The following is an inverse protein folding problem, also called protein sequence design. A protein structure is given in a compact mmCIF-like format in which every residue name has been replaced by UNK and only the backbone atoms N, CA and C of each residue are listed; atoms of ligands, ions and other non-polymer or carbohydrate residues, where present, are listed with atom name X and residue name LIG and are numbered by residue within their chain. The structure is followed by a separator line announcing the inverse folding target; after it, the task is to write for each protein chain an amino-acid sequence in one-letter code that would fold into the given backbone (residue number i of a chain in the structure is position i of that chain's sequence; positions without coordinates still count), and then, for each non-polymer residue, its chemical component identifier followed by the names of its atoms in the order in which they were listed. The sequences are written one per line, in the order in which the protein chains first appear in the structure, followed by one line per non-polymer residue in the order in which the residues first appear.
data_IF_097727636828
#
_entry.id   IF_097727636828
#
_cell.length_a   1.000
_cell.length_b   1.000
_cell.length_c   1.000
_cell.angle_alpha   90.00
_cell.angle_beta   90.00
_cell.angle_gamma   90.00
#
_symmetry.space_group_name_H-M   'P 1'
#
loop_
_entity.id
_entity.type
_entity.pdbx_description
1 polymer ?
#
# COMPACT_ATOMS: atom_id res chain seq x y z
N UNK A 1 -7.51 -34.94 -9.24
CA UNK A 1 -6.51 -34.97 -10.41
C UNK A 1 -5.95 -33.58 -10.62
N UNK A 2 -5.01 -33.30 -9.99
CA UNK A 2 -3.76 -33.45 -9.37
C UNK A 2 -2.90 -34.05 -10.94
N UNK A 3 -2.72 -33.18 -11.59
CA UNK A 3 -1.10 -33.27 -12.46
C UNK A 3 -0.64 -32.04 -11.56
N UNK A 4 0.94 -32.34 -11.05
CA UNK A 4 1.64 -31.44 -9.93
C UNK A 4 2.65 -30.14 -11.13
N UNK A 5 2.64 -29.03 -10.62
CA UNK A 5 3.13 -27.92 -11.28
C UNK A 5 4.80 -27.99 -10.56
N UNK A 6 5.23 -29.48 -10.69
CA UNK A 6 6.60 -30.14 -10.37
C UNK A 6 7.15 -30.66 -11.88
N UNK A 7 6.55 -30.66 -13.24
CA UNK A 7 6.77 -31.37 -14.25
C UNK A 7 7.41 -30.12 -15.40
N UNK A 8 7.06 -28.90 -14.90
CA UNK A 8 7.14 -27.84 -15.78
C UNK A 8 8.63 -26.76 -15.00
N UNK A 9 8.99 -27.48 -14.39
CA UNK A 9 9.97 -26.75 -13.80
C UNK A 9 11.61 -27.71 -13.77
N UNK A 10 11.67 -28.95 -14.15
CA UNK A 10 12.60 -29.98 -14.85
C UNK A 10 13.15 -29.96 -16.26
N UNK A 11 12.70 -29.38 -17.23
CA UNK A 11 12.96 -29.36 -18.35
C UNK A 11 13.81 -28.20 -18.55
N UNK A 12 13.92 -26.84 -17.94
CA UNK A 12 14.65 -25.55 -17.85
C UNK A 12 15.99 -26.09 -17.53
N UNK A 13 16.38 -27.17 -16.72
CA UNK A 13 17.48 -27.30 -16.24
C UNK A 13 19.01 -28.51 -16.71
N UNK A 14 18.34 -28.91 -18.24
CA UNK A 14 19.43 -30.16 -18.82
C UNK A 14 19.75 -29.88 -20.00
N UNK A 15 20.12 -28.13 -20.28
CA UNK A 15 20.47 -28.03 -21.52
C UNK A 15 22.35 -26.79 -21.42
N UNK A 16 22.44 -27.40 -20.14
CA UNK A 16 23.91 -26.25 -19.88
C UNK A 16 25.50 -27.39 -19.37
N UNK A 17 25.81 -28.17 -20.33
CA UNK A 17 27.26 -28.34 -20.09
C UNK A 17 27.20 -29.43 -21.43
N UNK A 18 27.10 -28.87 -22.35
CA UNK A 18 28.21 -29.89 -23.46
C UNK A 18 28.51 -28.18 -24.61
N UNK A 19 29.66 -27.36 -24.16
CA UNK A 19 30.61 -27.00 -25.57
C UNK A 19 32.00 -25.80 -24.44
N UNK A 20 33.02 -26.61 -24.38
CA UNK A 20 34.29 -26.02 -23.94
C UNK A 20 34.87 -27.03 -24.90
N UNK A 21 35.30 -26.64 -25.71
CA UNK A 21 36.64 -26.29 -26.72
C UNK A 21 35.92 -25.71 -28.14
N UNK A 22 36.45 -24.41 -28.47
CA UNK A 22 37.02 -23.37 -29.65
C UNK A 22 37.06 -22.25 -29.27
N UNK A 23 38.33 -21.62 -29.03
CA UNK A 23 38.90 -20.78 -28.41
C UNK A 23 40.00 -20.28 -30.04
N UNK A 24 40.03 -19.44 -31.00
CA UNK A 24 40.71 -18.25 -30.97
C UNK A 24 40.74 -17.58 -32.29
N UNK A 25 40.64 -16.52 -32.60
CA UNK A 25 40.94 -16.04 -34.10
C UNK A 25 39.36 -14.85 -34.57
N UNK A 26 38.29 -15.17 -33.72
CA UNK A 26 37.40 -14.40 -33.99
C UNK A 26 37.15 -13.02 -33.67
N UNK A 27 38.12 -12.84 -32.25
CA UNK A 27 37.28 -11.74 -30.70
C UNK A 27 37.71 -10.41 -31.13
N UNK A 28 39.30 -10.43 -32.16
CA UNK A 28 39.67 -9.08 -32.33
C UNK A 28 38.69 -7.97 -33.50
N UNK A 29 37.65 -8.67 -34.24
CA UNK A 29 37.29 -7.40 -35.32
C UNK A 29 35.94 -7.05 -34.75
N UNK A 30 35.51 -8.10 -34.13
CA UNK A 30 34.00 -7.84 -32.97
C UNK A 30 34.24 -6.94 -32.15
N UNK A 31 35.41 -6.71 -31.32
CA UNK A 31 35.77 -5.59 -30.23
C UNK A 31 35.63 -4.48 -30.53
N UNK A 32 36.25 -4.29 -32.27
CA UNK A 32 36.37 -3.10 -32.45
C UNK A 32 34.81 -2.28 -32.91
N UNK A 33 34.42 -3.28 -33.43
CA UNK A 33 33.15 -2.67 -34.38
C UNK A 33 32.19 -2.51 -33.00
N UNK A 34 31.79 -2.84 -31.76
CA UNK A 34 31.44 -2.41 -30.76
C UNK A 34 31.45 -1.27 -29.86
N UNK A 35 32.69 -1.53 -29.89
CA UNK A 35 33.38 0.08 -29.05
C UNK A 35 32.83 1.17 -30.18
N UNK A 36 32.71 1.31 -31.25
CA UNK A 36 32.42 2.61 -32.20
C UNK A 36 30.54 2.92 -32.07
N UNK A 37 30.18 1.14 -31.75
CA UNK A 37 28.98 0.95 -32.07
C UNK A 37 28.37 2.13 -30.16
N UNK A 38 29.24 1.36 -29.07
CA UNK A 38 29.05 1.69 -28.14
C UNK A 38 29.11 3.30 -27.36
N UNK A 39 30.51 3.59 -28.16
CA UNK A 39 30.98 4.92 -28.19
C UNK A 39 29.59 6.11 -28.84
N UNK A 40 28.99 5.33 -30.16
CA UNK A 40 27.77 6.35 -30.97
C UNK A 40 26.39 6.39 -29.86
N UNK A 41 26.38 5.31 -29.15
CA UNK A 41 24.85 4.83 -28.32
C UNK A 41 25.29 5.96 -27.32
N UNK A 42 26.18 6.16 -26.68
CA UNK A 42 26.76 6.97 -25.52
C UNK A 42 26.84 8.69 -26.17
N UNK A 43 27.05 8.73 -27.11
CA UNK A 43 27.22 9.74 -28.01
C UNK A 43 25.63 10.34 -28.26
N UNK A 44 24.69 9.54 -28.32
CA UNK A 44 22.89 9.74 -28.68
C UNK A 44 22.27 9.84 -27.74
N UNK A 45 22.86 9.48 -26.44
CA UNK A 45 21.93 9.76 -25.33
C UNK A 45 22.59 10.81 -24.43
N UNK A 46 23.27 11.88 -24.53
CA UNK A 46 23.63 12.97 -24.16
C UNK A 46 23.56 13.93 -24.37
N UNK A 47 22.62 14.30 -25.19
CA UNK A 47 21.93 15.43 -25.45
C UNK A 47 20.62 15.53 -24.43
N UNK A 48 20.78 16.34 -23.57
CA UNK A 48 19.58 16.46 -22.19
C UNK A 48 18.74 17.25 -23.21
N UNK A 49 17.33 16.14 -23.94
CA UNK A 49 16.52 17.04 -24.65
C UNK A 49 15.79 17.81 -23.44
N UNK A 50 14.80 18.61 -24.23
CA UNK A 50 14.17 19.87 -23.53
C UNK A 50 13.37 19.74 -22.57
N UNK A 51 12.72 18.23 -22.33
CA UNK A 51 12.30 17.20 -21.47
C UNK A 51 12.78 17.39 -20.48
N UNK A 52 14.44 16.82 -20.25
CA UNK A 52 14.95 16.42 -19.15
C UNK A 52 15.13 17.74 -18.45
N UNK A 53 15.59 18.62 -18.90
CA UNK A 53 15.38 19.97 -18.02
C UNK A 53 13.95 20.25 -17.42
N UNK A 54 13.42 20.35 -18.27
CA UNK A 54 12.02 20.72 -17.56
C UNK A 54 11.39 19.96 -16.61
N UNK A 55 11.89 18.14 -16.39
CA UNK A 55 11.59 17.15 -15.32
C UNK A 55 12.39 17.48 -14.56
N UNK A 56 13.97 18.13 -14.34
CA UNK A 56 14.88 18.52 -13.39
C UNK A 56 14.55 19.99 -12.75
N UNK A 57 13.52 20.82 -13.34
CA UNK A 57 13.11 21.89 -12.78
C UNK A 57 11.95 21.30 -12.35
N UNK A 58 11.10 20.32 -12.55
CA UNK A 58 9.68 20.22 -11.95
C UNK A 58 10.13 19.16 -10.64
N UNK A 59 10.73 18.62 -10.37
CA UNK A 59 11.40 17.75 -9.46
C UNK A 59 11.97 18.45 -8.05
N UNK A 60 12.58 19.99 -8.51
CA UNK A 60 12.79 20.53 -7.27
C UNK A 60 12.24 20.83 -6.42
N UNK A 61 12.64 20.84 -4.87
CA UNK A 61 11.73 21.17 -3.99
C UNK A 61 11.23 22.93 -3.43
N UNK A 62 12.35 23.26 -4.17
CA UNK A 62 11.64 25.10 -3.97
C UNK A 62 10.76 25.34 -4.90
N UNK A 63 10.39 24.16 -6.23
CA UNK A 63 9.16 24.02 -7.25
C UNK A 63 7.94 24.10 -6.35
N UNK A 64 7.97 23.14 -5.16
CA UNK A 64 6.88 22.65 -5.10
C UNK A 64 6.26 23.89 -4.07
N UNK A 65 7.66 24.51 -3.24
CA UNK A 65 7.21 25.26 -2.89
C UNK A 65 7.11 27.35 -2.86
N UNK A 66 7.31 27.53 -3.99
CA UNK A 66 7.03 28.36 -5.24
C UNK A 66 5.49 27.99 -5.55
N UNK A 67 4.88 27.07 -6.11
CA UNK A 67 3.57 26.64 -6.40
C UNK A 67 2.71 26.96 -5.08
N UNK A 68 2.96 26.13 -4.04
CA UNK A 68 2.47 26.63 -2.92
C UNK A 68 2.16 28.31 -2.28
N UNK A 69 3.40 28.86 -2.61
CA UNK A 69 2.66 30.27 -2.66
C UNK A 69 2.00 30.98 -3.66
N UNK A 70 2.46 30.40 -4.25
CA UNK A 70 1.61 31.01 -5.58
C UNK A 70 0.15 30.43 -4.90
N UNK A 71 -0.60 29.45 -5.00
CA UNK A 71 -1.58 28.77 -4.61
C UNK A 71 -1.94 29.86 -2.98
N UNK A 72 -1.44 29.93 -2.15
CA UNK A 72 -1.80 30.88 -1.01
C UNK A 72 -2.51 32.24 -1.77
N UNK A 73 -1.55 32.81 -2.83
CA UNK A 73 -1.85 33.86 -2.64
C UNK A 73 -3.15 34.28 -3.56
N UNK A 74 -3.20 32.90 -4.68
CA UNK A 74 -4.76 33.45 -4.80
C UNK A 74 -5.87 33.77 -4.50
N UNK A 75 -5.43 32.39 -3.39
CA UNK A 75 -7.05 32.13 -2.32
C UNK A 75 -6.50 33.34 -0.97
N UNK A 76 -5.36 33.87 -0.81
CA UNK A 76 -5.53 35.39 -0.28
C UNK A 76 -5.97 36.59 -0.69
N UNK A 77 -5.85 36.36 -2.34
CA UNK A 77 -6.71 37.58 -2.95
C UNK A 77 -7.85 37.43 -3.40
N UNK A 78 -8.81 36.25 -3.27
CA UNK A 78 -10.04 35.70 -3.40
C UNK A 78 -10.61 35.94 -1.98
N UNK A 79 -10.15 35.97 -0.77
CA UNK A 79 -10.56 36.44 0.44
C UNK A 79 -10.69 38.13 0.75
N UNK A 80 -9.81 38.81 0.12
CA UNK A 80 -9.71 40.25 -0.80
C UNK A 80 -10.68 40.71 -1.07
N UNK A 81 -11.30 39.70 -2.46
CA UNK A 81 -12.31 40.04 -3.21
C UNK A 81 -13.22 39.67 -2.73
N UNK A 82 -13.74 39.16 -1.55
CA UNK A 82 -14.81 38.43 -0.70
C UNK A 82 -15.14 39.99 0.31
N UNK A 83 -14.06 40.47 0.87
CA UNK A 83 -14.09 41.03 1.79
C UNK A 83 -14.47 42.77 1.03
N UNK A 84 -13.82 43.10 0.08
CA UNK A 84 -14.42 44.19 -0.84
C UNK A 84 -15.78 44.62 -1.68
N UNK A 85 -16.12 43.63 -1.65
CA UNK A 85 -17.52 43.19 -1.97
C UNK A 85 -19.02 43.95 -1.32
N UNK A 86 -18.70 44.34 0.12
CA UNK A 86 -19.81 45.05 1.15
C UNK A 86 -18.82 46.27 1.17
N UNK A 87 -17.51 46.85 1.03
CA UNK A 87 -17.42 48.03 1.56
C UNK A 87 -16.98 49.09 0.19
N UNK A 88 -18.48 48.57 -1.11
CA UNK A 88 -17.80 49.10 -2.43
C UNK A 88 -17.18 50.43 -3.34
N UNK A 89 -16.74 51.58 -2.43
CA UNK A 89 -16.62 52.69 -3.03
C UNK A 89 -15.40 53.54 -2.84
N UNK A 90 -14.38 53.01 -1.87
CA UNK A 90 -13.02 53.31 -1.64
C UNK A 90 -11.97 53.57 -2.38
N UNK A 91 -11.93 52.29 -3.61
CA UNK A 91 -10.07 52.63 -4.33
C UNK A 91 -10.74 51.40 -5.45
N UNK A 92 -11.29 52.21 -6.83
CA UNK A 92 -10.99 51.61 -7.95
C UNK A 92 -9.65 51.04 -8.47
N UNK A 93 -8.64 51.56 -7.66
CA UNK A 93 -7.27 51.21 -8.47
C UNK A 93 -6.77 50.30 -7.65
N UNK A 94 -7.39 49.92 -6.45
CA UNK A 94 -7.50 48.45 -5.60
C UNK A 94 -7.80 47.14 -5.89
N UNK A 95 -9.18 47.38 -6.01
CA UNK A 95 -9.95 46.10 -6.99
C UNK A 95 -8.91 45.74 -8.53
N UNK A 96 -8.81 46.98 -9.23
CA UNK A 96 -8.43 46.73 -10.54
C UNK A 96 -6.99 45.84 -10.09
N UNK A 97 -6.03 46.28 -9.24
CA UNK A 97 -4.76 45.56 -9.28
C UNK A 97 -5.26 44.01 -8.31
N UNK A 98 -6.09 44.08 -7.46
CA UNK A 98 -6.31 42.49 -7.34
C UNK A 98 -7.36 41.38 -8.22
N UNK A 99 -7.79 42.20 -8.85
CA UNK A 99 -8.47 41.75 -10.03
C UNK A 99 -7.33 40.97 -11.13
N UNK A 100 -6.58 41.99 -11.90
CA UNK A 100 -4.69 41.43 -12.54
C UNK A 100 -4.39 40.90 -12.28
N UNK A 101 -3.93 40.74 -10.68
CA UNK A 101 -3.03 39.62 -9.90
C UNK A 101 -3.77 38.27 -9.88
N UNK A 102 -5.06 38.44 -9.70
CA UNK A 102 -5.69 36.85 -9.90
C UNK A 102 -5.62 36.06 -11.19
N UNK A 103 -5.57 37.19 -11.97
CA UNK A 103 -5.47 36.60 -13.42
C UNK A 103 -3.77 36.03 -13.67
N UNK A 104 -2.87 36.62 -13.06
CA UNK A 104 -2.03 36.46 -13.22
C UNK A 104 -1.68 35.15 -12.68
N UNK A 105 -1.97 34.70 -11.72
CA UNK A 105 -1.87 33.28 -10.89
C UNK A 105 -2.44 32.65 -10.82
N UNK A 106 -3.73 32.65 -11.88
CA UNK A 106 -4.59 31.59 -12.43
C UNK A 106 -3.67 31.01 -13.71
N UNK A 107 -2.93 32.36 -14.65
CA UNK A 107 -1.45 32.52 -15.94
C UNK A 107 -0.91 31.22 -15.77
N UNK A 108 -0.29 31.45 -14.39
CA UNK A 108 0.93 30.67 -13.81
C UNK A 108 0.56 29.28 -13.83
N UNK A 109 -0.55 28.92 -12.94
CA UNK A 109 -1.38 27.50 -12.84
C UNK A 109 -1.59 26.94 -13.86
N UNK A 110 -2.10 27.28 -14.97
CA UNK A 110 -2.35 27.14 -16.23
C UNK A 110 -1.05 26.75 -17.08
N UNK A 111 -0.07 27.88 -17.03
CA UNK A 111 1.05 27.40 -17.26
C UNK A 111 1.99 26.23 -16.56
N UNK A 112 1.66 25.91 -15.93
CA UNK A 112 2.30 24.81 -15.02
C UNK A 112 1.21 23.44 -15.30
N UNK A 113 0.21 23.58 -15.79
CA UNK A 113 -0.36 22.45 -16.14
C UNK A 113 0.18 22.49 -17.48
N UNK A 114 0.37 23.38 -18.52
CA UNK A 114 0.64 22.65 -20.00
C UNK A 114 1.93 22.20 -19.65
N UNK A 115 2.92 22.75 -19.14
CA UNK A 115 4.30 21.40 -18.91
C UNK A 115 3.98 20.06 -18.26
N UNK A 116 2.95 20.38 -17.55
CA UNK A 116 3.25 18.83 -16.51
C UNK A 116 2.11 17.74 -18.00
N UNK A 117 1.23 18.63 -18.51
CA UNK A 117 0.57 17.70 -19.81
C UNK A 117 1.50 17.27 -20.96
N UNK A 118 2.74 18.62 -20.94
CA UNK A 118 3.66 17.70 -22.00
C UNK A 118 4.88 16.95 -22.02
N UNK A 119 4.86 16.91 -20.49
CA UNK A 119 5.68 15.91 -19.99
C UNK A 119 5.18 14.59 -19.92
N UNK A 120 4.18 14.13 -19.28
CA UNK A 120 3.38 13.07 -19.17
C UNK A 120 2.11 12.61 -20.07
N UNK A 121 1.81 13.30 -21.10
CA UNK A 121 0.77 13.36 -21.98
C UNK A 121 -0.23 12.39 -21.30
N UNK A 122 0.00 10.76 -21.63
CA UNK A 122 -0.96 9.71 -21.16
C UNK A 122 -1.34 9.27 -19.83
N UNK A 123 0.21 9.63 -18.78
CA UNK A 123 0.21 8.87 -17.54
C UNK A 123 -0.87 10.29 -16.68
N UNK A 124 -0.53 11.47 -17.31
CA UNK A 124 -1.26 12.76 -16.51
C UNK A 124 -2.26 12.18 -15.94
N UNK A 125 -3.63 11.42 -16.72
CA UNK A 125 -4.86 11.49 -16.84
C UNK A 125 -5.50 10.00 -15.75
N UNK A 126 -4.10 9.48 -15.15
CA UNK A 126 -4.73 8.47 -14.73
C UNK A 126 -3.85 8.70 -13.02
N UNK A 127 -3.46 9.91 -13.21
CA UNK A 127 -3.05 10.22 -12.03
C UNK A 127 -4.57 11.39 -11.22
N UNK A 128 -5.12 10.79 -9.90
CA UNK A 128 -6.23 11.29 -9.51
C UNK A 128 -5.66 12.95 -9.15
N UNK A 129 -4.11 13.25 -8.43
CA UNK A 129 -3.40 14.06 -7.94
C UNK A 129 -3.68 15.29 -8.97
N UNK A 130 -3.25 14.87 -10.14
CA UNK A 130 -3.37 15.70 -12.03
C UNK A 130 -4.27 16.12 -11.93
N UNK A 131 -5.94 15.10 -12.10
CA UNK A 131 -7.13 15.15 -12.65
C UNK A 131 -7.55 16.70 -11.62
N UNK A 132 -7.38 16.33 -10.48
CA UNK A 132 -7.79 17.38 -9.54
C UNK A 132 -7.20 18.27 -9.44
N UNK A 133 -5.96 19.27 -10.18
CA UNK A 133 -5.63 19.84 -10.62
C UNK A 133 -5.88 20.80 -11.68
N UNK A 134 -6.27 20.03 -12.51
CA UNK A 134 -6.49 19.88 -14.03
C UNK A 134 -8.00 20.78 -13.52
N UNK A 135 -9.05 19.76 -12.66
CA UNK A 135 -10.26 20.65 -12.67
C UNK A 135 -10.60 22.05 -11.78
N UNK A 136 -9.57 22.00 -10.91
CA UNK A 136 -9.07 23.71 -10.41
C UNK A 136 -9.23 24.30 -11.41
N UNK A 137 -8.09 24.67 -12.47
CA UNK A 137 -7.11 25.08 -13.66
C UNK A 137 -8.89 25.47 -14.27
N UNK A 138 -9.81 25.04 -14.81
CA UNK A 138 -10.83 24.65 -15.61
C UNK A 138 -11.74 25.35 -14.68
N UNK A 139 -11.94 25.01 -13.83
CA UNK A 139 -12.88 26.83 -12.89
C UNK A 139 -12.46 27.67 -13.22
N UNK A 140 -11.42 27.50 -12.94
CA UNK A 140 -10.87 29.32 -13.06
C UNK A 140 -10.66 29.82 -14.67
N UNK A 141 -10.38 29.37 -15.52
CA UNK A 141 -10.32 29.54 -16.95
C UNK A 141 -12.03 30.08 -17.48
N UNK A 142 -12.74 28.84 -17.03
CA UNK A 142 -14.18 29.06 -17.48
C UNK A 142 -14.57 30.41 -16.85
N UNK A 143 -14.42 30.72 -15.38
CA UNK A 143 -14.46 32.09 -14.96
C UNK A 143 -13.76 33.39 -15.63
N UNK A 144 -12.77 33.08 -16.01
CA UNK A 144 -12.11 34.54 -16.94
C UNK A 144 -12.82 34.61 -18.31
N UNK A 145 -12.93 33.21 -19.01
CA UNK A 145 -14.03 33.38 -20.43
C UNK A 145 -15.22 33.94 -20.13
N UNK A 146 -16.02 33.74 -19.18
CA UNK A 146 -17.03 34.25 -18.72
C UNK A 146 -17.17 35.72 -18.63
N UNK A 147 -16.47 36.24 -17.78
CA UNK A 147 -16.34 37.54 -17.79
C UNK A 147 -16.15 38.46 -18.90
N UNK A 148 -15.30 37.71 -19.95
CA UNK A 148 -15.08 38.20 -21.22
C UNK A 148 -15.47 38.39 -21.97
N UNK A 149 -16.68 37.13 -22.16
CA UNK A 149 -17.74 36.96 -23.21
C UNK A 149 -18.66 37.05 -22.72
N UNK A 150 -19.38 37.22 -21.76
CA UNK A 150 -21.10 37.01 -21.28
C UNK A 150 -20.96 38.26 -20.14
N UNK A 151 -20.27 39.20 -20.17
CA UNK A 151 -20.94 40.65 -19.00
C UNK A 151 -22.04 41.00 -19.11
N UNK A 152 -22.30 41.45 -20.47
CA UNK A 152 -24.06 41.10 -20.90
C UNK A 152 -24.98 40.56 -20.21
N UNK A 153 -25.06 39.36 -19.89
CA UNK A 153 -26.36 38.99 -20.71
C UNK A 153 -26.79 38.36 -19.74
N UNK A 154 -26.63 37.77 -18.35
CA UNK A 154 -27.84 37.17 -17.63
C UNK A 154 -27.00 37.47 -15.95
N UNK A 155 -27.77 38.33 -14.93
CA UNK A 155 -27.63 38.89 -13.75
C UNK A 155 -27.60 36.59 -12.89
N UNK A 156 -28.18 36.58 -12.87
CA UNK A 156 -28.50 35.37 -12.22
C UNK A 156 -27.17 34.31 -12.71
N UNK A 157 -27.00 34.78 -13.81
CA UNK A 157 -25.71 33.03 -13.61
C UNK A 157 -24.57 33.56 -13.24
N UNK A 158 -24.31 34.99 -13.55
CA UNK A 158 -22.91 35.78 -12.74
C UNK A 158 -23.02 36.02 -11.43
N UNK A 159 -24.34 35.89 -10.54
CA UNK A 159 -23.94 35.17 -9.14
C UNK A 159 -23.83 33.89 -9.17
N UNK A 160 -23.75 32.66 -9.62
CA UNK A 160 -23.64 31.24 -9.61
C UNK A 160 -22.29 30.89 -9.76
N UNK A 161 -21.52 31.72 -10.75
CA UNK A 161 -20.07 32.16 -11.12
C UNK A 161 -19.64 32.87 -9.90
N UNK A 162 -19.84 33.47 -9.16
CA UNK A 162 -19.48 33.83 -8.06
C UNK A 162 -19.52 33.12 -6.96
N UNK A 163 -20.47 31.64 -7.09
CA UNK A 163 -19.94 31.14 -6.50
C UNK A 163 -18.84 29.90 -6.62
N UNK A 164 -18.64 29.93 -7.82
CA UNK A 164 -17.85 29.07 -8.50
C UNK A 164 -16.22 29.25 -8.23
N UNK A 165 -15.99 30.82 -7.65
CA UNK A 165 -14.72 31.36 -7.16
C UNK A 165 -14.68 30.77 -5.82
N UNK A 166 -15.34 30.32 -4.90
CA UNK A 166 -14.86 29.71 -3.95
C UNK A 166 -14.35 28.10 -4.24
N UNK A 167 -14.95 27.07 -5.46
CA UNK A 167 -14.75 26.16 -5.39
C UNK A 167 -12.83 25.94 -5.58
N UNK A 168 -12.26 26.95 -6.15
CA UNK A 168 -10.95 27.23 -6.04
C UNK A 168 -10.70 27.33 -5.17
N UNK A 169 -11.31 27.38 -3.58
CA UNK A 169 -10.20 27.38 -2.50
C UNK A 169 -9.87 26.18 -2.15
N UNK A 170 -10.61 25.04 -2.93
CA UNK A 170 -10.15 23.49 -3.07
C UNK A 170 -8.60 23.08 -3.32
N UNK A 171 -8.39 24.11 -3.82
CA UNK A 171 -6.75 24.22 -4.38
C UNK A 171 -5.98 24.11 -3.24
N UNK A 172 -6.36 24.45 -2.03
CA UNK A 172 -5.47 24.76 -0.70
C UNK A 172 -5.10 23.48 -0.30
N UNK A 173 -6.11 22.10 -0.32
CA UNK A 173 -5.41 21.30 -0.40
C UNK A 173 -4.26 20.92 -1.13
N UNK A 174 -3.76 21.03 -1.79
CA UNK A 174 -2.04 21.31 -2.32
C UNK A 174 -1.33 21.67 -1.30
N UNK A 175 -1.47 22.51 -0.16
CA UNK A 175 -0.81 22.41 0.94
C UNK A 175 -0.40 21.36 1.92
N UNK A 176 -1.60 20.56 1.69
CA UNK A 176 -1.71 19.40 2.44
C UNK A 176 -0.50 18.42 1.91
N UNK A 177 -0.67 18.52 0.73
CA UNK A 177 1.11 17.58 -0.26
C UNK A 177 1.79 18.23 0.09
N UNK A 178 2.89 19.56 0.87
CA UNK A 178 3.73 20.04 1.31
C UNK A 178 4.33 19.43 2.52
N UNK A 179 3.24 19.22 3.12
CA UNK A 179 4.00 18.71 4.50
C UNK A 179 3.67 17.35 4.96
N UNK A 180 4.50 15.97 4.98
CA UNK A 180 4.25 14.89 5.25
C UNK A 180 2.89 14.42 6.84
N UNK A 181 3.19 15.99 7.89
CA UNK A 181 2.57 15.52 8.86
C UNK A 181 0.55 16.11 8.48
N UNK A 182 0.73 16.86 7.60
CA UNK A 182 -0.53 17.31 6.87
C UNK A 182 -1.39 15.70 6.47
N UNK A 183 -0.35 15.68 5.60
CA UNK A 183 -1.02 14.34 4.75
C UNK A 183 -1.42 13.34 5.64
N UNK A 184 -0.76 13.29 6.46
CA UNK A 184 -0.75 11.78 7.62
C UNK A 184 -2.12 11.89 8.24
N UNK A 185 -2.02 13.30 8.59
CA UNK A 185 -3.16 13.38 9.83
C UNK A 185 -4.69 13.52 8.52
N UNK A 186 -4.28 14.19 7.26
CA UNK A 186 -5.30 14.25 6.60
C UNK A 186 -6.17 12.87 5.89
N UNK A 187 -4.98 12.29 5.64
CA UNK A 187 -5.56 10.11 5.32
C UNK A 187 -6.24 10.25 6.54
N UNK A 188 -5.37 10.26 8.18
CA UNK A 188 -6.17 9.94 9.00
C UNK A 188 -7.65 10.24 9.61
N UNK A 189 -7.41 11.50 9.77
CA UNK A 189 -9.34 12.07 9.54
C UNK A 189 -9.70 11.21 8.55
N UNK A 190 -9.48 11.13 7.19
CA UNK A 190 -10.87 10.82 6.05
C UNK A 190 -11.00 9.43 6.30
N UNK A 191 -9.91 8.74 6.84
CA UNK A 191 -9.71 7.25 7.08
C UNK A 191 -10.83 7.32 8.38
N UNK A 192 -10.76 8.25 8.96
CA UNK A 192 -11.69 8.14 10.43
C UNK A 192 -13.35 8.15 10.31
N UNK A 193 -13.22 9.83 9.64
CA UNK A 193 -14.58 9.55 9.07
C UNK A 193 -15.61 8.57 8.20
N UNK A 194 -14.78 8.57 7.23
CA UNK A 194 -15.23 7.54 6.25
C UNK A 194 -15.32 5.86 6.91
N UNK A 195 -15.13 5.33 7.53
CA UNK A 195 -13.92 3.85 8.12
C UNK A 195 -15.08 4.15 9.23
N UNK A 196 -15.14 4.65 10.12
CA UNK A 196 -15.37 4.42 11.46
C UNK A 196 -16.75 5.36 12.01
N UNK A 197 -17.27 6.69 11.40
CA UNK A 197 -17.94 7.68 11.33
C UNK A 197 -19.20 7.60 10.45
N UNK A 198 -19.24 7.15 9.85
CA UNK A 198 -19.70 7.45 8.01
C UNK A 198 -21.44 6.56 8.52
N UNK A 199 -21.44 5.67 9.34
CA UNK A 199 -22.83 4.78 9.45
C UNK A 199 -23.82 5.49 10.38
N UNK A 200 -22.63 6.16 11.61
CA UNK A 200 -23.15 6.20 12.82
C UNK A 200 -23.94 7.74 12.67
N UNK A 201 -23.39 8.42 11.54
CA UNK A 201 -23.27 9.78 11.38
C UNK A 201 -24.71 9.30 10.39
N UNK A 202 -25.00 8.40 9.98
CA UNK A 202 -26.22 8.05 8.56
C UNK A 202 -27.35 8.29 9.84
N UNK A 203 -27.00 7.61 10.82
CA UNK A 203 -28.10 7.23 11.87
C UNK A 203 -28.52 8.32 12.56
N UNK A 204 -27.62 9.13 13.12
CA UNK A 204 -28.05 10.73 13.69
C UNK A 204 -28.98 11.44 12.48
N UNK A 205 -28.46 11.70 11.22
CA UNK A 205 -29.14 12.33 10.38
C UNK A 205 -30.68 11.58 10.15
N UNK A 206 -30.74 10.21 10.13
CA UNK A 206 -32.24 9.74 10.04
C UNK A 206 -32.89 10.79 11.19
N UNK A 207 -31.95 10.47 12.51
CA UNK A 207 -32.71 10.97 13.63
C UNK A 207 -33.31 12.48 13.50
N UNK A 208 -32.33 13.17 12.80
CA UNK A 208 -32.72 14.73 12.41
C UNK A 208 -33.98 14.64 11.77
N UNK A 209 -33.50 14.05 10.58
CA UNK A 209 -34.70 14.23 9.60
C UNK A 209 -36.47 13.13 10.56
N UNK A 210 -36.39 12.17 10.93
CA UNK A 210 -37.71 11.88 11.52
C UNK A 210 -38.32 13.33 13.10
N UNK A 211 -37.25 14.17 13.13
CA UNK A 211 -37.76 14.91 14.36
C UNK A 211 -38.01 16.78 13.51
N UNK A 212 -37.40 16.57 12.21
CA UNK A 212 -37.74 17.57 10.96
C UNK A 212 -39.31 17.41 10.54
N UNK A 213 -39.23 16.16 10.67
CA UNK A 213 -41.06 15.85 10.23
C UNK A 213 -42.20 16.15 11.01
N UNK A 214 -41.91 15.27 12.23
CA UNK A 214 -42.42 15.60 13.10
C UNK A 214 -42.77 16.66 13.32
N UNK A 215 -41.72 17.95 13.78
CA UNK A 215 -41.70 19.78 13.81
C UNK A 215 -42.70 19.82 13.03
N UNK A 216 -42.41 19.50 11.54
CA UNK A 216 -43.22 20.01 10.44
C UNK A 216 -44.57 20.08 10.39
N UNK A 217 -45.13 18.59 10.98
CA UNK A 217 -46.34 18.48 10.92
C UNK A 217 -46.92 19.35 12.29
N UNK A 218 -46.46 19.22 13.25
CA UNK A 218 -46.70 20.10 14.52
C UNK A 218 -47.62 21.53 14.65
N UNK A 219 -46.12 22.28 13.77
CA UNK A 219 -45.86 23.71 13.76
C UNK A 219 -45.55 24.60 12.70
N UNK A 220 -45.68 23.23 11.59
CA UNK A 220 -45.16 24.45 9.89
C UNK A 220 -46.60 24.60 9.30
N UNK A 221 -47.45 24.69 9.94
CA UNK A 221 -48.88 25.38 9.41
C UNK A 221 -49.27 27.04 9.21
N UNK A 222 -48.00 27.50 9.85
CA UNK A 222 -48.50 28.99 9.81
C UNK A 222 -46.61 29.27 8.93
N UNK A 223 -46.86 30.58 7.82
CA UNK A 223 -45.74 30.52 7.27
C UNK A 223 -44.56 31.44 7.93
N UNK A 224 -45.36 31.90 9.08
CA UNK A 224 -44.30 32.66 10.16
C UNK A 224 -43.54 31.51 11.03
N UNK A 225 -44.25 30.24 10.58
CA UNK A 225 -43.40 29.59 11.45
C UNK A 225 -41.96 29.17 10.67
N UNK A 226 -41.02 28.55 12.33
CA UNK A 226 -39.11 28.60 11.63
C UNK A 226 -40.12 27.02 11.09
N UNK A 227 -40.71 26.18 11.72
CA UNK A 227 -40.94 24.77 11.19
C UNK A 227 -41.51 24.48 9.63
N UNK A 228 -42.04 26.08 9.06
CA UNK A 228 -42.72 25.94 7.95
C UNK A 228 -42.34 25.17 6.41
N UNK A 229 -41.20 25.82 6.68
CA UNK A 229 -40.19 24.59 5.23
C UNK A 229 -39.29 23.73 5.78
N UNK A 230 -39.64 22.58 5.04
CA UNK A 230 -38.87 21.24 5.27
C UNK A 230 -36.95 21.82 5.90
N UNK A 231 -36.40 22.48 4.92
CA UNK A 231 -35.09 22.82 4.98
C UNK A 231 -34.84 23.91 6.40
N UNK A 232 -35.51 24.31 6.92
CA UNK A 232 -35.64 25.23 7.79
C UNK A 232 -36.38 24.23 9.32
N UNK A 233 -36.78 23.12 9.14
CA UNK A 233 -37.14 22.26 10.40
C UNK A 233 -36.15 21.36 10.15
N UNK A 234 -35.12 20.74 9.29
CA UNK A 234 -34.10 20.15 9.24
C UNK A 234 -33.27 21.31 10.39
N UNK A 235 -32.98 22.48 9.84
CA UNK A 235 -31.40 23.14 10.48
C UNK A 235 -32.48 23.03 11.92
N UNK A 236 -33.54 23.08 12.32
CA UNK A 236 -34.25 23.55 13.62
C UNK A 236 -34.06 22.26 14.40
N UNK A 237 -34.17 21.01 14.23
CA UNK A 237 -33.85 19.84 14.69
C UNK A 237 -32.50 19.04 14.70
N UNK A 238 -31.75 20.20 13.80
CA UNK A 238 -30.21 19.75 14.05
C UNK A 238 -29.61 20.60 15.45
N UNK A 239 -30.08 21.92 15.25
CA UNK A 239 -30.08 22.50 16.83
C UNK A 239 -30.54 22.32 17.62
N UNK A 240 -31.64 21.34 17.81
CA UNK A 240 -32.12 21.09 18.93
C UNK A 240 -31.41 19.85 19.55
N UNK A 241 -30.68 18.82 18.83
CA UNK A 241 -29.99 17.73 18.98
C UNK A 241 -28.46 18.02 19.44
N UNK A 242 -27.86 19.09 18.72
CA UNK A 242 -27.03 20.03 19.47
C UNK A 242 -27.09 20.43 20.86
N UNK A 243 -28.07 20.85 20.80
CA UNK A 243 -28.82 21.62 21.97
C UNK A 243 -28.53 23.33 22.11
N UNK A 244 -28.07 23.64 20.82
CA UNK A 244 -27.78 25.03 20.53
C UNK A 244 -29.56 25.77 20.26
N UNK A 245 -29.15 26.92 21.17
CA UNK A 245 -30.45 28.14 20.79
C UNK A 245 -31.51 27.56 20.96
N UNK A 246 -31.68 25.93 21.92
CA UNK A 246 -32.84 25.98 22.50
C UNK A 246 -33.53 26.75 23.34
N UNK A 247 -32.86 27.52 23.92
CA UNK A 247 -33.96 28.39 24.70
C UNK A 247 -34.82 29.40 23.63
N UNK A 248 -34.19 30.12 22.68
CA UNK A 248 -35.21 30.49 21.91
C UNK A 248 -35.97 30.03 21.05
N UNK A 249 -35.95 28.54 20.97
CA UNK A 249 -36.85 28.08 20.07
C UNK A 249 -38.25 27.28 20.69
N UNK A 250 -38.03 27.15 21.72
CA UNK A 250 -39.24 27.25 22.77
C UNK A 250 -39.96 28.12 23.02
N UNK A 251 -39.85 29.36 23.09
CA UNK A 251 -41.10 30.65 23.00
C UNK A 251 -41.65 30.49 22.15
N UNK A 252 -40.47 30.40 20.71
CA UNK A 252 -41.49 30.03 19.55
C UNK A 252 -42.52 28.97 18.98
N UNK A 253 -42.19 28.08 19.32
CA UNK A 253 -43.03 26.80 19.39
C UNK A 253 -44.46 27.22 20.51
N UNK A 254 -44.32 28.29 21.61
CA UNK A 254 -45.20 28.16 22.38
C UNK A 254 -46.59 29.35 21.43
N UNK A 255 -46.02 29.85 20.32
CA UNK A 255 -46.69 30.59 19.61
C UNK A 255 -47.06 30.32 18.38
N UNK A 256 -46.92 29.11 18.16
CA UNK A 256 -47.72 28.21 17.06
C UNK A 256 -48.25 26.79 17.60
N UNK A 257 -48.34 26.90 18.95
CA UNK A 257 -48.96 25.19 18.94
C UNK A 257 -49.60 25.74 20.19
N UNK A 258 -49.83 24.57 21.26
CA UNK A 258 -49.91 24.47 22.99
C UNK A 258 -49.01 24.38 23.36
N UNK A 259 -48.97 25.47 24.72
CA UNK A 259 -47.87 25.76 25.32
C UNK A 259 -47.08 24.44 25.92
N UNK A 260 -47.93 23.65 26.49
CA UNK A 260 -47.54 22.37 27.30
C UNK A 260 -46.91 21.55 26.10
N UNK A 261 -47.84 21.41 25.38
CA UNK A 261 -47.10 20.02 24.26
C UNK A 261 -45.87 20.50 23.63
N UNK A 262 -45.65 21.99 23.39
CA UNK A 262 -44.40 22.41 22.86
C UNK A 262 -42.84 22.33 23.88
N UNK A 263 -43.43 22.82 25.27
CA UNK A 263 -42.41 22.58 26.27
C UNK A 263 -42.35 20.84 26.05
N UNK A 264 -42.84 19.55 26.29
CA UNK A 264 -42.75 18.54 26.18
C UNK A 264 -41.96 18.04 25.15
N UNK A 265 -42.35 18.43 23.81
CA UNK A 265 -41.94 17.97 22.56
C UNK A 265 -39.94 18.61 22.93
N UNK A 266 -39.87 20.00 23.28
CA UNK A 266 -38.89 20.73 23.47
C UNK A 266 -37.78 19.70 24.06
N UNK A 267 -37.88 19.30 25.55
CA UNK A 267 -38.02 18.66 26.90
C UNK A 267 -37.34 17.34 26.07
N UNK A 268 -37.82 16.42 25.54
CA UNK A 268 -37.85 15.49 24.98
C UNK A 268 -36.64 15.38 24.21
N UNK A 269 -36.75 15.88 23.03
CA UNK A 269 -36.16 16.21 21.78
C UNK A 269 -34.82 16.32 22.04
N UNK A 270 -34.41 17.62 23.17
CA UNK A 270 -32.97 18.02 23.84
C UNK A 270 -32.91 16.69 24.55
N UNK A 271 -33.34 16.43 25.25
CA UNK A 271 -32.76 15.30 26.66
C UNK A 271 -32.17 14.18 25.61
N UNK A 272 -33.15 13.46 24.33
CA UNK A 272 -33.01 12.41 23.81
C UNK A 272 -32.02 12.67 22.58
N UNK A 273 -31.66 13.75 22.13
CA UNK A 273 -31.22 14.12 21.36
C UNK A 273 -29.20 14.47 22.02
N UNK A 274 -29.44 14.81 22.95
CA UNK A 274 -28.20 14.75 24.02
C UNK A 274 -27.21 13.43 24.25
N UNK A 275 -28.29 12.42 25.02
CA UNK A 275 -27.94 11.11 25.18
C UNK A 275 -27.30 10.48 24.04
N UNK A 276 -28.18 10.76 22.46
CA UNK A 276 -27.55 10.20 21.30
C UNK A 276 -26.11 10.57 21.39
N UNK A 277 -26.23 11.98 21.11
CA UNK A 277 -25.20 12.63 20.70
C UNK A 277 -24.35 12.05 21.10
N UNK A 278 -23.74 11.98 22.39
CA UNK A 278 -23.09 12.11 23.69
C UNK A 278 -22.82 10.22 23.29
N UNK A 279 -23.58 9.68 23.55
CA UNK A 279 -23.40 7.81 23.20
C UNK A 279 -23.19 7.39 21.80
N UNK A 280 -23.01 8.17 20.82
CA UNK A 280 -22.22 8.23 19.34
C UNK A 280 -21.17 8.38 19.48
N UNK A 281 -20.89 9.56 19.86
CA UNK A 281 -19.37 10.37 20.51
C UNK A 281 -18.71 9.28 21.03
N UNK A 282 -18.98 8.80 22.31
CA UNK A 282 -18.77 8.00 22.95
C UNK A 282 -18.32 6.26 22.02
N UNK A 283 -19.61 5.78 21.26
CA UNK A 283 -19.16 4.35 20.51
C UNK A 283 -17.88 4.90 19.57
N UNK A 284 -17.77 6.16 18.56
CA UNK A 284 -17.22 6.25 17.73
C UNK A 284 -15.23 6.74 18.36
N UNK A 285 -15.04 7.18 19.79
CA UNK A 285 -14.51 6.73 20.63
C UNK A 285 -13.47 5.44 20.75
N UNK A 286 -14.55 4.79 21.20
CA UNK A 286 -14.52 3.31 21.41
C UNK A 286 -13.76 2.43 20.16
N UNK A 287 -14.26 3.22 19.27
CA UNK A 287 -14.40 2.65 17.80
C UNK A 287 -12.68 3.04 17.50
N UNK A 288 -12.57 3.81 17.82
CA UNK A 288 -10.95 4.43 17.15
C UNK A 288 -9.48 4.54 18.02
N UNK A 289 -10.31 4.05 19.20
CA UNK A 289 -9.71 3.17 20.29
C UNK A 289 -9.33 1.39 20.10
N UNK A 290 -10.46 1.19 19.82
CA UNK A 290 -10.56 -0.43 19.62
C UNK A 290 -9.73 -0.87 18.18
N UNK A 291 -9.98 -0.23 17.13
CA UNK A 291 -9.37 0.11 15.45
C UNK A 291 -7.72 0.02 15.63
N UNK A 292 -7.09 1.42 16.47
CA UNK A 292 -5.65 1.76 16.86
C UNK A 292 -5.40 0.25 17.72
N UNK A 293 -5.49 -0.17 18.57
CA UNK A 293 -5.38 -1.31 19.05
C UNK A 293 -4.76 -2.32 18.40
N UNK A 294 -6.25 -2.33 17.44
CA UNK A 294 -6.32 -3.77 16.67
C UNK A 294 -5.26 -4.09 15.56
N UNK A 295 -4.93 -2.47 14.84
CA UNK A 295 -4.06 -2.50 14.33
C UNK A 295 -2.44 -2.47 14.54
N UNK A 296 -2.45 -2.11 15.87
CA UNK A 296 -1.21 -2.68 16.70
C UNK A 296 -0.83 -3.58 16.69
N UNK A 297 -2.03 -4.41 17.52
CA UNK A 297 -1.72 -5.83 17.42
C UNK A 297 -2.01 -6.57 16.27
N UNK A 298 -2.34 -6.48 15.35
CA UNK A 298 -1.78 -6.80 13.89
C UNK A 298 -0.30 -7.02 13.73
N UNK A 299 0.00 -5.54 13.85
CA UNK A 299 1.42 -5.37 13.43
C UNK A 299 2.70 -6.11 14.02
N UNK A 300 2.19 -6.15 15.51
CA UNK A 300 2.67 -7.02 16.55
C UNK A 300 3.11 -8.43 15.88
N UNK A 301 1.68 -9.26 15.45
CA UNK A 301 1.93 -10.40 15.22
C UNK A 301 2.66 -10.80 13.80
N UNK A 302 2.10 -10.00 12.63
CA UNK A 302 3.09 -9.84 11.88
C UNK A 302 4.87 -9.43 11.89
N UNK A 303 4.91 -8.52 12.84
CA UNK A 303 6.29 -8.92 13.55
C UNK A 303 7.46 -10.10 14.20
N UNK A 304 5.92 -10.60 14.52
CA UNK A 304 6.46 -12.10 15.28
C UNK A 304 6.68 -13.41 14.43
N UNK A 305 5.79 -13.41 13.31
CA UNK A 305 5.45 -14.29 12.05
C UNK A 305 6.78 -13.92 11.25
N UNK A 306 7.46 -12.77 11.00
CA UNK A 306 8.31 -12.33 10.12
C UNK A 306 9.76 -13.05 11.21
N UNK A 307 10.20 -12.80 12.54
CA UNK A 307 10.51 -13.55 13.26
C UNK A 307 10.99 -14.61 13.32
N UNK A 308 9.73 -15.43 13.13
CA UNK A 308 9.69 -16.78 13.24
C UNK A 308 9.85 -17.53 12.32
N UNK A 309 9.83 -16.71 10.99
CA UNK A 309 10.25 -17.16 9.51
C UNK A 309 11.96 -17.12 9.31
N UNK A 310 12.08 -16.22 9.81
CA UNK A 310 13.54 -15.64 9.94
C UNK A 310 14.37 -16.62 10.87
N UNK A 311 13.63 -17.08 12.43
CA UNK A 311 14.60 -18.23 12.80
C UNK A 311 14.41 -19.49 12.11
N UNK A 312 13.11 -19.98 11.27
CA UNK A 312 12.87 -21.16 10.55
C UNK A 312 14.08 -20.93 9.11
N UNK A 313 14.47 -20.09 8.71
CA UNK A 313 14.94 -19.77 7.62
C UNK A 313 16.97 -19.87 7.70
N UNK A 314 16.99 -19.39 9.05
CA UNK A 314 18.29 -19.58 9.50
C UNK A 314 18.77 -21.03 10.19
N UNK A 315 17.52 -21.52 10.81
CA UNK A 315 17.77 -22.96 11.44
C UNK A 315 17.91 -23.93 9.98
N UNK A 316 16.87 -23.82 9.07
CA UNK A 316 17.42 -24.63 7.97
C UNK A 316 19.16 -24.32 7.37
N UNK A 317 19.70 -23.33 7.18
CA UNK A 317 20.86 -22.71 6.85
C UNK A 317 21.65 -23.79 7.67
N UNK A 318 21.61 -23.85 9.07
CA UNK A 318 22.72 -24.07 9.89
C UNK A 318 22.57 -25.76 9.67
N UNK A 319 21.39 -26.78 9.08
CA UNK A 319 21.12 -27.90 9.09
C UNK A 319 21.73 -27.66 7.81
N UNK A 320 21.42 -27.23 6.56
CA UNK A 320 22.23 -27.77 5.52
C UNK A 320 23.48 -27.65 5.59
N UNK A 321 24.11 -26.50 6.58
CA UNK A 321 25.31 -26.81 6.51
C UNK A 321 26.31 -27.91 6.96
N UNK A 322 25.52 -28.42 7.95
CA UNK A 322 26.05 -29.31 8.96
C UNK A 322 25.48 -30.57 8.12
N UNK A 323 24.71 -30.52 7.54
CA UNK A 323 24.82 -31.99 6.38
C UNK A 323 25.20 -31.78 5.39
N UNK A 324 25.85 -31.15 4.98
CA UNK A 324 27.19 -30.56 4.07
C UNK A 324 28.55 -31.12 4.71
N UNK A 325 28.68 -30.74 5.61
CA UNK A 325 29.69 -31.03 6.47
C UNK A 325 29.77 -32.58 6.73
N UNK A 326 28.82 -33.20 7.29
CA UNK A 326 28.70 -34.75 7.70
C UNK A 326 28.96 -35.23 5.93
N UNK A 327 28.37 -35.17 4.94
CA UNK A 327 28.61 -35.38 3.53
C UNK A 327 29.43 -35.37 3.18
N UNK A 328 30.68 -34.07 3.20
CA UNK A 328 31.68 -34.51 2.78
C UNK A 328 33.26 -35.09 3.65
N UNK A 329 32.75 -35.51 5.10
CA UNK A 329 33.53 -36.15 5.85
C UNK A 329 33.11 -37.81 5.27
N UNK A 330 32.10 -37.98 4.90
CA UNK A 330 31.24 -39.38 4.37
C UNK A 330 32.18 -39.82 2.93
N UNK A 331 32.08 -38.52 2.02
CA UNK A 331 32.58 -38.77 0.87
C UNK A 331 34.22 -39.39 0.69
N UNK A 332 35.02 -38.12 2.18
CA UNK A 332 36.64 -38.50 1.96
C UNK A 332 36.94 -39.89 2.85
N UNK A 333 35.72 -40.41 4.05
CA UNK A 333 35.96 -42.01 3.92
C UNK A 333 36.19 -43.38 3.47
N UNK A 334 35.02 -42.16 2.33
CA UNK A 334 34.72 -43.38 1.30
C UNK A 334 36.08 -43.34 -0.14
N UNK A 335 36.59 -42.28 -0.31
CA UNK A 335 37.45 -41.98 -0.86
C UNK A 335 38.89 -42.58 -0.25
N UNK A 336 38.87 -42.53 0.93
CA UNK A 336 40.26 -43.17 1.38
C UNK A 336 40.21 -45.05 1.67
N UNK A 337 39.19 -44.82 1.52
CA UNK A 337 38.78 -46.58 2.02
C UNK A 337 38.94 -47.44 0.28
N UNK A 338 38.73 -46.87 -0.75
CA UNK A 338 38.55 -46.81 -1.94
C UNK A 338 40.58 -47.12 -2.53
N UNK A 339 40.90 -45.61 -1.89
CA UNK A 339 42.92 -45.87 -2.21
C UNK A 339 43.43 -47.05 -1.37
N UNK A 340 42.76 -47.13 -0.40
CA UNK A 340 43.57 -48.26 0.33
C UNK A 340 43.23 -49.79 -0.39
N UNK A 341 41.82 -49.82 -0.91
CA UNK A 341 41.62 -50.96 -1.75
C UNK A 341 42.33 -51.31 -3.03
N UNK A 342 42.30 -49.72 -3.80
CA UNK A 342 43.09 -50.00 -4.50
C UNK A 342 44.86 -50.06 -4.34
N UNK A 343 45.55 -49.55 -3.63
CA UNK A 343 46.70 -49.87 -2.85
C UNK A 343 46.74 -51.06 -2.84
N UNK A 344 46.02 -52.05 -1.80
CA UNK A 344 45.88 -53.75 -2.07
C UNK A 344 45.43 -54.07 -3.39
N UNK A 345 44.79 -54.20 -4.28
CA UNK A 345 44.90 -54.47 -5.27
C UNK A 345 46.01 -53.95 -6.06
N UNK A 346 47.18 -53.59 -6.08
CA UNK A 346 48.23 -52.88 -6.55
C UNK A 346 49.39 -53.89 -6.13
N UNK A 347 49.08 -54.07 -4.69
CA UNK A 347 50.06 -54.99 -3.90
C UNK A 347 50.07 -56.31 -4.33
N UNK A 348 48.62 -56.24 -4.39
CA UNK A 348 48.22 -58.46 -5.68
C UNK A 348 48.56 -58.25 -6.71
N UNK A 349 48.41 -57.36 -7.15
CA UNK A 349 49.30 -57.44 -8.74
C UNK A 349 50.39 -57.64 -9.01
N UNK A 350 51.54 -56.65 -7.80
CA UNK A 350 52.93 -56.78 -7.93
C UNK A 350 53.22 -58.42 -7.68
N UNK A 351 52.32 -59.38 -6.67
CA UNK A 351 52.34 -60.92 -6.38
C UNK A 351 52.38 -61.47 -7.57
N UNK A 352 51.04 -60.90 -8.69
CA UNK A 352 50.74 -61.76 -9.73
C UNK A 352 52.15 -61.65 -10.85
N UNK A 353 53.03 -61.03 -10.92
CA UNK A 353 54.38 -61.18 -11.25
C UNK A 353 55.42 -62.24 -11.08
N UNK A 354 55.10 -62.94 -9.35
CA UNK A 354 55.54 -63.49 -9.27
C UNK A 354 55.05 -65.26 -9.65
N UNK A 355 55.51 -66.06 -10.74
CA UNK A 355 54.48 -67.34 -10.92
C UNK A 355 54.28 -68.27 -9.64
N UNK A 356 53.35 -68.07 -9.09
CA UNK A 356 52.61 -68.74 -8.16
C UNK A 356 51.82 -69.65 -8.44
N UNK A 357 52.46 -71.33 -8.59
CA UNK A 357 51.74 -72.52 -9.08
C UNK A 357 50.38 -72.39 -8.36
N UNK A 358 49.30 -72.86 -9.00
CA UNK A 358 47.80 -73.23 -8.22
C UNK A 358 47.77 -73.86 -7.65
N UNK A 359 48.47 -74.82 -7.17
CA UNK A 359 48.14 -76.42 -6.29
C UNK A 359 48.16 -75.38 -4.49
N UNK A 360 48.62 -74.81 -4.29
CA UNK A 360 48.76 -74.23 -2.41
C UNK A 360 47.75 -73.51 -2.14
N UNK A 361 46.76 -72.44 -2.83
CA UNK A 361 46.17 -71.37 -2.57
C UNK A 361 45.04 -71.87 -2.38
N UNK A 362 44.42 -72.96 -1.83
CA UNK A 362 43.09 -73.41 -1.52
C UNK A 362 43.36 -73.67 0.08
N UNK A 363 44.09 -73.73 0.34
CA UNK A 363 44.28 -74.11 1.66
C UNK A 363 45.07 -73.91 2.81
N UNK A 364 45.62 -72.64 2.11
CA UNK A 364 46.12 -71.53 3.29
C UNK A 364 45.61 -71.60 4.22
N UNK A 365 46.22 -71.11 5.84
CA UNK A 365 44.90 -71.01 6.67
C UNK A 365 44.95 -69.56 7.38
N UNK A 366 46.30 -68.98 6.64
CA UNK A 366 46.24 -67.48 6.51
C UNK A 366 45.00 -66.89 5.60
N UNK A 367 44.87 -67.63 4.63
CA UNK A 367 43.59 -66.75 3.47
C UNK A 367 42.49 -67.22 4.11
N UNK A 368 42.09 -68.28 4.41
CA UNK A 368 41.04 -68.76 5.63
C UNK A 368 40.82 -67.46 5.97
N UNK A 369 41.79 -67.27 7.29
CA UNK A 369 41.47 -66.18 8.19
C UNK A 369 41.24 -65.14 7.62
N UNK A 370 41.65 -64.34 6.98
CA UNK A 370 41.38 -63.42 6.42
C UNK A 370 40.16 -63.04 5.46
N UNK A 371 39.54 -64.59 4.86
CA UNK A 371 38.41 -64.33 4.22
C UNK A 371 37.40 -64.36 5.24
N UNK A 372 37.40 -64.98 6.34
CA UNK A 372 36.70 -65.40 7.27
C UNK A 372 36.47 -63.66 8.25
N UNK A 373 37.69 -63.06 8.36
CA UNK A 373 37.53 -61.55 8.96
C UNK A 373 36.75 -60.66 8.26
N UNK A 374 37.55 -60.76 6.65
CA UNK A 374 36.59 -59.59 5.81
C UNK A 374 35.17 -60.07 5.49
N UNK A 375 35.38 -61.58 5.65
CA UNK A 375 33.47 -61.60 5.80
C UNK A 375 32.72 -61.31 6.94
N UNK A 376 33.35 -61.76 8.22
CA UNK A 376 32.45 -60.84 9.57
C UNK A 376 32.80 -59.50 9.14
N UNK A 377 33.52 -58.76 8.51
CA UNK A 377 34.06 -57.33 8.68
C UNK A 377 32.11 -56.63 7.77
N UNK A 378 32.30 -57.32 6.48
CA UNK A 378 31.51 -57.10 5.42
C UNK A 378 30.08 -57.48 6.23
N UNK A 379 29.93 -58.18 7.29
CA UNK A 379 28.58 -58.57 7.80
C UNK A 379 28.49 -57.81 8.89
N UNK A 380 29.10 -57.01 9.50
CA UNK A 380 29.19 -56.13 10.22
C UNK A 380 28.65 -54.44 10.25
N UNK A 381 29.26 -54.74 8.57
CA UNK A 381 28.69 -52.90 7.98
C UNK A 381 27.59 -53.29 7.44
N UNK A 382 27.25 -54.40 7.00
CA UNK A 382 25.56 -54.67 6.15
C UNK A 382 24.43 -54.68 7.84
N UNK A 383 24.95 -54.80 8.68
CA UNK A 383 24.18 -54.79 10.01
C UNK A 383 24.30 -53.91 10.34
N UNK A 384 24.80 -52.75 10.07
CA UNK A 384 24.91 -51.02 10.64
C UNK A 384 24.09 -50.74 9.38
N UNK A 385 23.98 -50.95 8.19
CA UNK A 385 23.53 -50.25 7.54
C UNK A 385 21.29 -50.86 7.12
N UNK A 386 21.59 -51.85 8.11
CA UNK A 386 20.25 -52.38 8.23
C UNK A 386 19.71 -51.73 9.42
N UNK A 387 21.00 -51.71 10.31
CA UNK A 387 19.80 -50.64 11.95
C UNK A 387 19.76 -49.42 11.32
N UNK A 388 20.50 -48.68 10.23
CA UNK A 388 20.10 -47.17 10.18
C UNK A 388 18.80 -47.40 8.84
N UNK A 389 18.93 -48.54 8.04
CA UNK A 389 17.54 -48.57 7.79
C UNK A 389 16.58 -48.70 8.07
N UNK A 390 16.42 -49.45 9.43
CA UNK A 390 15.23 -49.76 10.73
C UNK A 390 14.68 -48.54 10.77
N UNK A 391 15.83 -47.85 11.40
CA UNK A 391 15.84 -46.20 12.45
C UNK A 391 15.27 -45.33 11.49
N UNK A 392 15.35 -45.24 9.85
CA UNK A 392 14.65 -44.25 9.30
C UNK A 392 13.43 -44.87 9.11
N UNK A 393 13.24 -46.61 8.64
CA UNK A 393 11.70 -46.94 8.40
C UNK A 393 10.71 -46.26 9.86
N UNK A 394 11.35 -46.38 11.41
CA UNK A 394 11.05 -46.29 12.53
C UNK A 394 10.30 -44.47 12.49
N UNK A 395 11.44 -43.78 12.45
CA UNK A 395 11.23 -42.23 12.24
C UNK A 395 10.27 -41.58 11.04
N UNK A 396 10.25 -42.48 9.89
CA UNK A 396 9.48 -42.25 9.01
C UNK A 396 7.69 -42.81 9.41
N UNK A 397 7.93 -44.26 10.09
CA UNK A 397 6.84 -44.27 10.89
C UNK A 397 6.28 -43.58 11.77
N UNK A 398 6.45 -42.88 13.11
CA UNK A 398 6.68 -42.30 13.91
C UNK A 398 5.79 -40.55 13.35
N UNK A 399 6.75 -40.16 12.02
CA UNK A 399 6.14 -39.14 11.34
C UNK A 399 4.47 -38.98 11.14
N UNK A 400 4.43 -40.48 10.32
CA UNK A 400 2.96 -40.79 10.06
C UNK A 400 2.42 -40.93 10.50
N UNK A 401 2.38 -41.53 11.89
CA UNK A 401 1.63 -41.36 13.15
C UNK A 401 1.43 -40.19 13.82
N UNK A 402 2.47 -39.33 13.97
CA UNK A 402 1.78 -37.79 14.57
C UNK A 402 1.28 -37.06 13.13
N UNK A 403 1.58 -37.44 12.12
CA UNK A 403 0.45 -36.91 10.96
C UNK A 403 -1.09 -37.30 11.14
N UNK A 404 -1.65 -38.83 11.20
CA UNK A 404 -2.48 -39.38 11.15
C UNK A 404 -3.38 -39.06 13.07
N UNK A 405 -2.66 -38.63 13.89
CA UNK A 405 -3.03 -38.01 15.06
C UNK A 405 -3.61 -36.71 15.07
N UNK A 406 -2.63 -35.77 14.37
CA UNK A 406 -3.03 -34.48 13.95
C UNK A 406 -4.44 -34.22 13.19
N UNK A 407 -4.58 -35.12 12.21
CA UNK A 407 -6.09 -35.54 11.21
C UNK A 407 -7.12 -36.00 12.21
N UNK A 408 -6.98 -36.43 13.02
CA UNK A 408 -7.74 -37.65 14.08
C UNK A 408 -8.65 -36.21 15.08
N UNK A 409 -7.35 -35.33 15.28
CA UNK A 409 -7.90 -33.99 16.33
C UNK A 409 -8.16 -32.88 15.66
N UNK A 410 -8.49 -33.04 14.13
CA UNK A 410 -8.88 -32.02 13.42
C UNK A 410 -11.04 -32.80 12.99
N UNK A 411 -11.10 -33.60 13.49
CA UNK A 411 -12.39 -34.04 13.05
C UNK A 411 -13.20 -34.00 14.44
N UNK A 412 -12.95 -34.07 15.50
CA UNK A 412 -13.49 -33.77 16.67
C UNK A 412 -13.34 -32.35 16.77
#
# INVERSE_FOLDING_TARGET
MHRSLQELLLDDYLDFDDNINDIDDHDNISISFDNDQHIRYNMIHNEKTSKDYLREILHHPIYDYFMAFVVISCSLTLGLSLETDEEYLRNEYRQKFIYIFDEILIAILLFEFIIKLYLESNHYWFNWTNLYDFTIILFGVIEILWNLFFQQINSTITNLLKGFRLLQLIRLYRIIKLSEGLQVLTKALIKTVLIYTFSVGMLVFLLIYIIAVIGQMLYGKAEDSPWHDFSTSLIIAMRLIFVDNWNLIGPELEKHGSPTISRWFLVIIVFIGNRIVTNVLVGIMIESVSSVNDDYMKEKREKKILRNQQKREELNRRTIQVLNTRFSDTTNKINTTENTIEQIKAKLKLIHNEIIRPKDFIFSVDWLEKLITCSEKSHVEAKSVRHLFIHIIQSLSDIIDENDSSIKQHHI
#
